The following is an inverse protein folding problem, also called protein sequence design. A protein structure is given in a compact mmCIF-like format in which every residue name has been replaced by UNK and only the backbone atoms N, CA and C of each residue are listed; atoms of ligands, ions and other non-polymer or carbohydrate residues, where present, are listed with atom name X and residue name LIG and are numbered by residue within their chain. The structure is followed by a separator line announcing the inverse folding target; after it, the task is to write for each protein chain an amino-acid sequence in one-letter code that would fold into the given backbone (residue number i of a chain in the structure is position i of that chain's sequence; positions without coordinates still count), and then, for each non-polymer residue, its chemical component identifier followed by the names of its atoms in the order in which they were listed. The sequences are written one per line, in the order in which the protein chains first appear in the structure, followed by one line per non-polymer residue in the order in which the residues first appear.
data_IF_279298492480
#
_entry.id   IF_279298492480
#
_cell.length_a   1.000
_cell.length_b   1.000
_cell.length_c   1.000
_cell.angle_alpha   90.00
_cell.angle_beta   90.00
_cell.angle_gamma   90.00
#
_symmetry.space_group_name_H-M   'P 1'
#
loop_
_entity.id
_entity.type
_entity.pdbx_description
1 polymer ?
#
# COMPACT_ATOMS: atom_id res chain seq x y z
N UNK A 1 5.37 -5.53 20.72
CA UNK A 1 4.93 -4.58 20.42
C UNK A 1 5.38 -3.37 19.01
N UNK A 2 6.70 -3.32 19.85
CA UNK A 2 7.83 -2.38 18.35
C UNK A 2 8.22 -2.91 17.25
N UNK A 3 8.17 -4.04 16.99
CA UNK A 3 8.12 -4.58 15.58
C UNK A 3 7.18 -4.71 14.78
N UNK A 4 5.69 -4.55 15.48
CA UNK A 4 4.37 -4.69 14.63
C UNK A 4 4.24 -3.41 14.14
N UNK A 5 4.56 -1.99 15.27
CA UNK A 5 4.20 -0.81 15.13
C UNK A 5 5.47 -0.80 13.92
N UNK A 6 6.83 -0.53 13.73
CA UNK A 6 7.64 -0.74 13.01
C UNK A 6 7.03 -1.23 11.35
N UNK A 7 6.46 -2.59 11.30
CA UNK A 7 5.91 -3.16 10.38
C UNK A 7 4.73 -2.10 9.75
N UNK A 8 4.08 -1.58 10.32
CA UNK A 8 3.03 -0.71 10.52
C UNK A 8 3.13 0.36 9.42
N UNK A 9 3.89 1.23 10.25
CA UNK A 9 4.85 2.61 9.47
C UNK A 9 5.78 1.87 8.24
N UNK A 10 6.47 0.79 8.06
CA UNK A 10 7.33 0.15 6.95
C UNK A 10 5.91 -0.29 5.60
N UNK A 11 5.20 -0.68 6.03
CA UNK A 11 4.47 -1.14 4.81
C UNK A 11 3.71 0.41 4.22
N UNK A 12 3.36 1.39 5.36
CA UNK A 12 2.71 2.09 4.76
C UNK A 12 3.76 3.36 4.18
N UNK A 13 4.87 3.63 4.39
CA UNK A 13 5.82 4.30 3.68
C UNK A 13 5.74 3.75 2.56
N UNK A 14 5.90 2.14 2.65
CA UNK A 14 6.52 1.56 0.93
C UNK A 14 5.30 1.77 0.36
N UNK A 15 4.19 1.73 1.11
CA UNK A 15 2.80 2.52 -0.25
C UNK A 15 2.98 3.84 -0.64
N UNK A 16 3.14 4.18 -0.14
CA UNK A 16 3.18 5.83 -0.45
C UNK A 16 4.66 6.18 -1.80
N UNK A 17 5.44 5.02 -1.51
CA UNK A 17 6.83 5.35 -2.25
C UNK A 17 6.08 4.38 -3.67
N UNK A 18 5.04 3.12 -3.58
CA UNK A 18 4.43 2.54 -4.95
C UNK A 18 3.74 2.99 -5.90
N UNK A 19 3.01 3.79 -4.46
CA UNK A 19 1.53 4.92 -5.23
C UNK A 19 1.81 5.76 -6.19
N UNK A 20 3.10 6.71 -5.33
CA UNK A 20 3.63 7.88 -6.45
C UNK A 20 4.57 7.31 -7.37
N UNK A 21 4.95 6.36 -7.63
CA UNK A 21 6.23 6.02 -8.52
C UNK A 21 5.69 5.17 -9.38
N UNK A 22 4.55 4.16 -9.12
CA UNK A 22 3.83 3.14 -9.96
C UNK A 22 2.40 3.79 -10.50
N UNK A 23 1.68 3.82 -9.51
CA UNK A 23 0.72 3.23 -9.73
C UNK A 23 -0.50 5.04 -9.95
N UNK A 24 -0.01 5.80 -9.40
CA UNK A 24 0.02 7.13 -10.15
C UNK A 24 -0.37 7.38 -11.36
N UNK A 25 1.02 6.46 -12.02
CA UNK A 25 0.85 6.97 -13.50
C UNK A 25 0.28 5.87 -14.15
N UNK A 26 -0.05 4.62 -13.48
CA UNK A 26 -0.40 3.58 -14.12
C UNK A 26 -2.43 3.34 -14.11
N UNK A 27 -2.43 3.63 -12.85
CA UNK A 27 -3.82 2.83 -12.54
C UNK A 27 -4.51 4.48 -13.20
N UNK A 28 -6.00 3.92 -13.84
CA UNK A 28 -6.59 5.24 -14.07
C UNK A 28 -7.64 4.60 -13.37
N UNK A 29 -7.77 3.57 -12.51
CA UNK A 29 -8.89 3.47 -11.55
C UNK A 29 -8.45 3.91 -9.93
N UNK A 30 -8.50 5.05 -8.93
CA UNK A 30 -7.88 5.00 -7.96
C UNK A 30 -7.80 3.84 -6.59
N UNK A 31 -9.23 3.25 -7.08
CA UNK A 31 -9.17 1.65 -6.14
C UNK A 31 -8.14 0.85 -6.62
N UNK A 32 -7.95 0.44 -7.70
CA UNK A 32 -7.05 -0.02 -8.31
C UNK A 32 -5.44 0.33 -7.63
N UNK A 33 -5.33 1.38 -7.86
CA UNK A 33 -4.03 2.38 -7.49
C UNK A 33 -3.65 2.09 -5.83
N UNK A 34 -4.56 2.93 -5.48
CA UNK A 34 -4.46 2.26 -3.50
C UNK A 34 -4.49 0.83 -3.17
N UNK A 35 -4.97 0.02 -3.42
CA UNK A 35 -4.57 -1.44 -3.31
C UNK A 35 -3.39 -2.05 -3.92
N UNK A 36 -3.17 -1.79 -4.54
CA UNK A 36 -2.18 -2.64 -5.35
C UNK A 36 -0.86 -2.12 -4.80
N UNK A 37 -0.95 -0.41 -4.72
CA UNK A 37 0.18 0.03 -3.97
C UNK A 37 0.50 -0.12 -2.48
N UNK A 38 -0.68 -0.63 -1.78
CA UNK A 38 -0.97 -1.51 -0.57
C UNK A 38 0.34 -3.09 -0.31
N UNK A 39 -0.34 -3.63 -1.41
CA UNK A 39 0.23 -4.89 -1.63
C UNK A 39 1.34 -5.17 -2.08
N UNK A 40 1.85 -4.14 -3.02
CA UNK A 40 3.13 -3.87 -3.41
C UNK A 40 3.72 -3.44 -2.28
N UNK A 41 3.33 -2.52 -1.52
CA UNK A 41 4.37 -2.21 -0.28
C UNK A 41 4.74 -3.30 0.81
N UNK A 42 3.52 -4.10 1.11
CA UNK A 42 3.40 -4.92 1.86
C UNK A 42 4.79 -6.24 1.29
N UNK A 43 4.00 -6.59 -0.28
CA UNK A 43 5.36 -7.57 -0.14
C UNK A 43 6.85 -7.27 -0.54
N UNK A 44 7.32 -5.66 -0.77
CA UNK A 44 8.32 -5.16 -0.54
C UNK A 44 9.00 -5.43 0.86
N UNK A 45 8.02 -5.29 2.03
CA UNK A 45 8.34 -5.05 3.03
C UNK A 45 9.09 -6.85 3.50
N UNK A 46 8.09 -7.64 3.43
CA UNK A 46 8.15 -9.02 3.39
C UNK A 46 9.65 -9.07 2.99
N UNK A 47 10.09 -9.12 1.44
CA UNK A 47 11.28 -9.57 1.03
C UNK A 47 12.14 -8.69 1.44
N UNK A 48 12.47 -7.41 2.10
CA UNK A 48 13.15 -6.59 2.20
C UNK A 48 13.72 -7.16 3.64
N UNK A 49 12.70 -7.51 4.59
CA UNK A 49 13.29 -8.47 6.08
C UNK A 49 13.41 -9.58 5.58
N UNK A 50 13.14 -11.16 4.29
CA UNK A 50 13.53 -12.00 4.39
C UNK A 50 14.84 -11.72 3.71
N UNK A 51 15.41 -10.84 3.29
CA UNK A 51 16.60 -10.76 2.79
C UNK A 51 17.78 -9.60 4.16
N UNK A 52 17.17 -8.99 4.73
CA UNK A 52 17.24 -8.30 5.44
C UNK A 52 18.23 -8.46 6.90
N UNK A 53 18.66 -10.30 6.72
CA UNK A 53 19.26 -10.26 7.79
C UNK A 53 20.53 -9.81 7.08
N UNK A 54 21.49 -9.14 7.50
CA UNK A 54 22.71 -8.59 7.70
C UNK A 54 23.84 -9.74 7.87
N UNK A 55 23.73 -10.93 7.63
CA UNK A 55 24.50 -12.07 7.96
C UNK A 55 24.85 -12.56 6.92
N UNK A 56 24.11 -12.52 5.71
CA UNK A 56 23.89 -13.21 4.39
C UNK A 56 23.24 -14.29 4.90
N UNK A 57 22.30 -14.64 6.45
CA UNK A 57 22.02 -15.59 6.62
C UNK A 57 20.41 -16.17 5.28
N UNK A 58 19.70 -17.53 5.93
CA UNK A 58 18.95 -17.75 4.91
C UNK A 58 18.05 -16.53 4.49
N UNK A 59 17.12 -17.03 3.90
CA UNK A 59 15.87 -16.18 3.29
C UNK A 59 14.95 -16.33 4.39
N UNK A 60 14.22 -15.31 5.20
CA UNK A 60 13.01 -15.59 6.59
C UNK A 60 12.33 -15.44 5.78
N UNK A 61 11.13 -16.08 5.81
CA UNK A 61 9.27 -15.59 5.51
C UNK A 61 8.99 -15.38 6.47
N UNK A 62 9.18 -15.63 7.31
CA UNK A 62 8.51 -15.22 9.00
C UNK A 62 8.11 -13.86 9.26
N UNK A 63 9.05 -12.68 8.22
CA UNK A 63 8.36 -11.44 8.27
C UNK A 63 7.29 -11.17 7.81
N UNK A 64 6.60 -12.37 6.65
CA UNK A 64 5.01 -12.22 6.07
C UNK A 64 4.02 -11.43 7.60
N UNK A 65 4.50 -12.69 8.59
CA UNK A 65 3.36 -12.20 9.77
C UNK A 65 3.47 -11.12 10.35
N UNK A 66 4.78 -10.40 10.39
CA UNK A 66 4.99 -9.50 11.04
C UNK A 66 4.79 -8.09 10.33
N UNK A 67 4.67 -8.11 9.05
CA UNK A 67 3.85 -7.00 8.42
C UNK A 67 2.81 -7.16 8.04
N UNK A 68 1.77 -8.15 8.53
CA UNK A 68 0.46 -8.79 8.12
C UNK A 68 -1.08 -7.45 8.67
N UNK A 69 -0.37 -7.46 9.53
CA UNK A 69 -1.48 -6.30 10.41
C UNK A 69 -1.47 -5.22 9.29
N UNK A 70 0.06 -4.58 9.40
CA UNK A 70 0.08 -3.01 8.40
C UNK A 70 -0.55 -3.29 7.05
N UNK A 71 -0.47 -4.33 6.31
CA UNK A 71 -1.42 -4.76 5.08
C UNK A 71 -3.00 -4.65 5.69
N UNK A 72 -3.23 -5.14 6.38
CA UNK A 72 -5.03 -5.41 6.80
C UNK A 72 -5.06 -3.65 7.31
N UNK A 73 -4.79 -2.65 8.10
CA UNK A 73 -4.57 -1.99 8.53
C UNK A 73 -4.97 -0.90 7.58
N UNK A 74 -3.30 -0.72 6.65
CA UNK A 74 -3.03 0.31 5.93
C UNK A 74 -4.12 0.05 4.71
N UNK A 75 -4.10 -1.23 4.25
CA UNK A 75 -5.00 -1.93 3.30
C UNK A 75 -6.78 -1.32 3.64
N UNK A 76 -7.49 -0.67 4.56
CA UNK A 76 -8.63 -1.05 4.73
C UNK A 76 -8.88 0.82 4.48
N UNK A 77 -7.89 1.81 5.31
CA UNK A 77 -7.30 2.99 4.86
C UNK A 77 -7.36 3.38 3.74
N UNK A 78 -6.99 2.75 3.08
CA UNK A 78 -6.71 2.98 1.76
C UNK A 78 -7.71 2.89 0.88
N UNK A 79 -8.51 1.64 0.85
CA UNK A 79 -10.02 1.17 0.21
C UNK A 79 -10.60 2.25 0.79
N UNK A 80 -10.90 3.11 1.87
CA UNK A 80 -12.10 4.10 2.54
C UNK A 80 -11.69 5.39 1.49
N UNK A 81 -10.57 6.05 1.31
CA UNK A 81 -9.79 6.62 0.74
C UNK A 81 -9.93 6.06 -1.02
N UNK A 82 -9.94 5.38 -1.24
CA UNK A 82 -10.13 4.92 -2.95
C UNK A 82 -11.62 5.26 -2.88
N UNK A 83 -12.61 4.82 -2.26
CA UNK A 83 -14.31 5.12 -2.54
C UNK A 83 -14.71 6.37 -2.63
N UNK A 84 -14.15 7.29 -1.46
CA UNK A 84 -13.95 8.46 -1.58
C UNK A 84 -13.50 9.03 -2.59
N UNK A 85 -12.38 9.01 -2.93
CA UNK A 85 -11.90 9.65 -4.65
C UNK A 85 -12.45 9.31 -5.64
N UNK A 86 -13.40 8.29 -5.50
CA UNK A 86 -13.87 7.43 -6.89
C UNK A 86 -15.40 8.24 -6.83
N UNK A 87 -15.42 8.41 -5.63
CA UNK A 87 -17.17 9.13 -5.72
C UNK A 87 -17.02 10.79 -6.62
N UNK A 88 -16.10 11.31 -5.62
CA UNK A 88 -15.10 12.57 -5.58
C UNK A 88 -15.20 12.84 -7.48
N UNK A 89 -14.55 12.32 -8.37
CA UNK A 89 -14.39 12.32 -9.84
C UNK A 89 -15.48 12.01 -10.64
N UNK A 90 -16.74 10.70 -10.24
CA UNK A 90 -17.80 10.70 -10.76
C UNK A 90 -18.18 11.98 -10.39
N UNK A 91 -18.34 12.68 -9.33
CA UNK A 91 -18.94 14.08 -9.33
C UNK A 91 -18.42 15.39 -10.09
N UNK A 92 -17.39 15.32 -10.10
CA UNK A 92 -16.96 16.50 -10.91
C UNK A 92 -17.46 16.03 -12.72
N UNK A 93 -17.25 14.77 -13.23
CA UNK A 93 -17.77 14.51 -14.38
C UNK A 93 -18.95 14.84 -14.83
N UNK A 94 -19.72 14.58 -14.04
CA UNK A 94 -21.43 14.96 -13.73
C UNK A 94 -21.72 16.76 -14.06
N UNK A 95 -20.61 17.37 -13.01
CA UNK A 95 -20.62 19.03 -13.25
C UNK A 95 -20.30 19.32 -14.95
N UNK A 96 -19.18 18.62 -15.05
CA UNK A 96 -18.38 19.42 -16.27
C UNK A 96 -18.82 18.86 -18.07
N UNK A 97 -20.14 17.74 -17.40
CA UNK A 97 -21.14 17.92 -18.57
C UNK A 97 -22.53 18.58 -18.69
N UNK A 98 -22.95 19.42 -17.89
CA UNK A 98 -23.63 20.03 -17.69
C UNK A 98 -23.16 22.24 -18.05
N UNK A 99 -21.63 22.04 -17.75
CA UNK A 99 -21.33 23.54 -18.39
C UNK A 99 -21.46 22.99 -19.79
#
# INVERSE_FOLDING_TARGET
MGQVVGGILAVYILQLIWEKLVFMRLANDPMKGKLFSTVAGYLTAVVLFGFGSADGGAWRPDGALIYLPGLLIIGVFAWRRAKVLREEASKQTRIDAFD
#
